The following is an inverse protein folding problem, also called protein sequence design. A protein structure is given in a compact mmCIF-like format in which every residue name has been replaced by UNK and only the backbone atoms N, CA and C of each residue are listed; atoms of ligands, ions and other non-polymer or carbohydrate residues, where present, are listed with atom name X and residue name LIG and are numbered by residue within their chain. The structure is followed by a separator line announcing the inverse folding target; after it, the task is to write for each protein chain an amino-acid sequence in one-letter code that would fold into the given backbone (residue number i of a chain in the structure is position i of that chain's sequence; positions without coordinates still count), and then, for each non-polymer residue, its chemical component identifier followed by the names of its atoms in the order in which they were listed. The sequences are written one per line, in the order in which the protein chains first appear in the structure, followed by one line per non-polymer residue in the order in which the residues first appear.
data_IF_758197478252
#
_entry.id   IF_758197478252
#
_cell.length_a   1.000
_cell.length_b   1.000
_cell.length_c   1.000
_cell.angle_alpha   90.00
_cell.angle_beta   90.00
_cell.angle_gamma   90.00
#
_symmetry.space_group_name_H-M   'P 1'
#
loop_
_entity.id
_entity.type
_entity.pdbx_description
1 polymer ?
#
# COMPACT_ATOMS: atom_id res chain seq x y z
N UNK A 1 2.75 -18.73 6.30
CA UNK A 1 3.93 -18.49 5.08
C UNK A 1 4.10 -16.94 5.69
N UNK A 2 5.52 -16.71 5.53
CA UNK A 2 6.05 -15.12 5.86
C UNK A 2 5.32 -14.52 4.98
N UNK A 3 5.34 -13.13 5.05
CA UNK A 3 5.27 -12.24 4.04
C UNK A 3 6.22 -11.70 3.41
N UNK A 4 5.24 -11.86 1.97
CA UNK A 4 6.96 -11.63 1.05
C UNK A 4 6.50 -10.65 -0.19
N UNK A 5 7.05 -9.61 -0.01
CA UNK A 5 8.68 -9.90 0.59
C UNK A 5 8.75 -9.04 2.09
N UNK A 6 9.54 -8.88 2.86
CA UNK A 6 10.23 -8.69 4.04
C UNK A 6 9.83 -7.41 4.04
N UNK A 7 9.28 -7.35 5.55
CA UNK A 7 8.60 -5.85 5.97
C UNK A 7 9.75 -4.75 5.94
N UNK A 8 11.08 -5.21 6.44
CA UNK A 8 12.18 -4.09 6.27
C UNK A 8 12.31 -3.71 4.90
N UNK A 9 11.96 -4.51 4.01
CA UNK A 9 12.19 -4.24 2.52
C UNK A 9 11.31 -2.95 2.17
N UNK A 10 9.94 -3.20 3.21
CA UNK A 10 8.37 -2.05 2.57
C UNK A 10 9.10 -0.79 3.23
N UNK A 11 9.56 -0.56 4.68
CA UNK A 11 9.67 0.27 5.77
C UNK A 11 11.07 1.11 5.13
N UNK A 12 11.97 0.14 3.65
CA UNK A 12 12.96 1.11 3.16
C UNK A 12 12.17 2.06 1.91
N UNK A 13 11.04 1.97 1.15
CA UNK A 13 9.96 2.67 0.92
C UNK A 13 9.12 3.25 1.60
N UNK A 14 8.58 2.94 2.76
CA UNK A 14 7.52 3.32 3.10
C UNK A 14 7.51 3.68 4.87
N UNK A 15 8.58 4.32 5.40
CA UNK A 15 9.25 3.98 6.62
C UNK A 15 7.25 4.14 7.90
N UNK A 16 6.57 4.66 7.55
CA UNK A 16 5.38 4.75 8.17
C UNK A 16 4.43 3.37 8.35
N UNK A 17 4.35 2.48 8.99
CA UNK A 17 3.47 1.58 8.85
C UNK A 17 2.05 1.76 8.14
N UNK A 18 1.88 2.66 9.33
CA UNK A 18 0.06 2.61 9.02
C UNK A 18 -0.21 3.41 7.13
N UNK A 19 0.97 4.33 6.97
CA UNK A 19 0.65 5.03 5.60
C UNK A 19 1.25 3.95 4.94
N UNK A 20 2.20 3.01 5.54
CA UNK A 20 2.29 1.63 4.45
C UNK A 20 1.01 0.84 4.09
N UNK A 21 0.25 0.40 4.93
CA UNK A 21 -0.94 0.00 5.04
C UNK A 21 -2.06 0.58 3.53
N UNK A 22 -2.10 2.14 4.36
CA UNK A 22 -3.08 2.94 3.51
C UNK A 22 -2.79 3.15 1.59
N UNK A 23 -1.34 3.05 1.55
CA UNK A 23 -0.61 2.61 0.29
C UNK A 23 -1.18 1.62 -0.58
N UNK A 24 -0.72 0.88 0.31
CA UNK A 24 -1.16 -1.12 0.01
C UNK A 24 -2.95 -1.14 -0.12
N UNK A 25 -3.65 -1.24 0.59
CA UNK A 25 -4.81 -0.76 0.77
C UNK A 25 -5.66 -0.23 -0.41
N UNK A 26 -5.32 0.65 -0.76
CA UNK A 26 -5.96 1.60 -1.80
C UNK A 26 -5.71 1.09 -3.17
N UNK A 27 -4.17 0.52 -3.11
CA UNK A 27 -3.54 -0.02 -4.43
C UNK A 27 -4.52 -1.15 -4.81
N UNK A 28 -4.33 -1.76 -3.74
CA UNK A 28 -5.27 -3.40 -3.96
C UNK A 28 -6.56 -2.86 -4.15
N UNK A 29 -7.35 -2.17 -4.17
CA UNK A 29 -8.64 -1.63 -4.64
C UNK A 29 -8.33 -1.59 -6.10
N UNK A 30 -7.33 -0.23 -6.59
CA UNK A 30 -7.45 -0.37 -8.01
C UNK A 30 -7.33 -1.75 -8.70
N UNK A 31 -6.72 -2.39 -8.21
CA UNK A 31 -6.10 -3.67 -8.69
C UNK A 31 -7.58 -4.34 -9.06
N UNK A 32 -8.40 -4.66 -8.18
CA UNK A 32 -9.17 -5.41 -8.33
C UNK A 32 -10.68 -4.31 -8.99
N UNK A 33 -10.49 -3.38 -9.16
CA UNK A 33 -11.73 -2.97 -9.40
C UNK A 33 -10.87 -2.84 -11.41
N UNK A 34 -10.25 -2.65 -11.68
CA UNK A 34 -9.59 -2.92 -12.61
C UNK A 34 -9.81 -4.04 -13.31
N UNK A 35 -9.41 -5.42 -12.39
CA UNK A 35 -9.91 -6.74 -13.03
C UNK A 35 -10.98 -6.63 -13.15
N UNK A 36 -12.32 -6.29 -12.59
CA UNK A 36 -13.56 -6.63 -12.78
C UNK A 36 -13.99 -5.88 -13.54
N UNK A 37 -13.66 -4.24 -14.24
CA UNK A 37 -13.96 -3.33 -14.89
C UNK A 37 -13.81 -4.24 -16.60
N UNK A 38 -12.64 -5.13 -16.25
CA UNK A 38 -12.32 -5.77 -17.32
C UNK A 38 -12.46 -7.01 -18.31
N UNK A 39 -13.46 -7.42 -16.57
CA UNK A 39 -14.01 -9.14 -16.69
C UNK A 39 -13.34 -10.09 -16.59
N UNK A 40 -11.57 -9.41 -16.14
CA UNK A 40 -10.73 -10.15 -15.62
C UNK A 40 -10.43 -11.13 -14.24
N UNK A 41 -10.03 -12.15 -14.20
CA UNK A 41 -9.74 -12.61 -12.83
C UNK A 41 -7.88 -11.99 -12.36
N UNK A 42 -8.08 -11.45 -11.54
CA UNK A 42 -6.02 -11.31 -11.29
C UNK A 42 -5.71 -12.73 -11.00
N UNK A 43 -4.54 -12.92 -11.41
CA UNK A 43 -3.51 -14.18 -11.08
C UNK A 43 -3.24 -14.13 -9.64
N UNK A 44 -3.08 -13.39 -8.84
CA UNK A 44 -2.64 -13.42 -8.05
C UNK A 44 -3.80 -12.66 -6.58
N UNK A 45 -3.39 -12.22 -5.53
CA UNK A 45 -4.69 -10.98 -4.75
C UNK A 45 -3.92 -10.26 -4.67
N UNK A 46 -4.78 -9.28 -5.00
CA UNK A 46 -4.64 -7.78 -5.46
C UNK A 46 -3.58 -7.01 -3.93
N UNK A 47 -3.58 -7.52 -2.70
CA UNK A 47 -3.19 -7.11 -1.86
C UNK A 47 -1.51 -7.88 -2.31
N UNK A 48 -1.34 -8.50 -2.38
CA UNK A 48 -0.30 -9.30 -2.83
C UNK A 48 0.69 -8.73 -3.42
N UNK A 49 -0.29 -8.41 -5.11
CA UNK A 49 0.43 -7.43 -6.17
C UNK A 49 0.79 -6.10 -5.61
N UNK A 50 -0.08 -5.36 -4.75
CA UNK A 50 0.37 -3.59 -4.30
C UNK A 50 1.16 -4.41 -3.55
N UNK A 51 1.97 -4.86 -2.61
CA UNK A 51 2.98 -4.89 -1.91
C UNK A 51 3.97 -5.49 -2.57
N UNK A 52 4.09 -6.15 -3.45
CA UNK A 52 5.36 -5.90 -4.25
C UNK A 52 5.55 -5.28 -4.73
N UNK A 53 4.54 -4.05 -6.01
CA UNK A 53 4.89 -3.13 -6.22
C UNK A 53 5.58 -1.72 -5.66
N UNK A 54 4.95 -2.08 -4.11
CA UNK A 54 5.61 -0.73 -3.07
C UNK A 54 6.73 -1.36 -2.85
N UNK A 55 7.18 -2.66 -2.97
CA UNK A 55 8.84 -3.20 -2.51
C UNK A 55 9.70 -2.85 -3.58
N UNK A 56 8.66 -2.50 -4.81
CA UNK A 56 9.72 -2.39 -6.14
C UNK A 56 10.11 -0.69 -6.42
N UNK A 57 9.49 0.21 -5.60
CA UNK A 57 9.42 2.09 -5.38
C UNK A 57 8.44 2.39 -6.50
N UNK A 58 7.38 1.05 -7.13
CA UNK A 58 6.50 1.63 -8.36
C UNK A 58 5.86 2.63 -7.78
N UNK A 59 5.49 2.59 -6.62
CA UNK A 59 3.98 3.55 -6.07
C UNK A 59 5.25 4.83 -4.68
N UNK A 60 5.33 5.84 -5.47
CA UNK A 60 5.71 6.91 -4.45
C UNK A 60 4.18 7.38 -3.69
N UNK A 61 4.70 7.36 -2.04
CA UNK A 61 3.61 8.03 -1.15
C UNK A 61 3.52 9.97 -2.18
N UNK A 62 1.62 10.20 -2.24
CA UNK A 62 1.61 10.87 -2.56
C UNK A 62 2.13 11.87 -1.05
N UNK A 63 2.16 13.25 -1.41
CA UNK A 63 2.00 14.43 -0.78
C UNK A 63 0.84 14.33 -0.14
N UNK A 64 -0.72 14.10 -0.17
CA UNK A 64 -1.46 14.07 0.39
C UNK A 64 -1.13 13.02 1.58
N UNK A 65 -0.61 11.86 0.90
CA UNK A 65 -0.94 10.33 2.29
C UNK A 65 0.10 10.87 3.00
N UNK A 66 1.52 11.26 2.64
CA UNK A 66 2.49 11.85 3.74
C UNK A 66 1.61 12.75 5.11
N UNK A 67 0.39 14.28 4.46
CA UNK A 67 -0.45 14.89 5.15
C UNK A 67 -1.25 14.08 6.04
N UNK A 68 -1.72 13.20 5.36
CA UNK A 68 -2.83 12.53 6.09
C UNK A 68 -2.29 11.83 7.29
N UNK A 69 -0.84 10.92 6.99
CA UNK A 69 -0.26 10.33 8.46
C UNK A 69 0.39 11.39 9.01
N UNK A 70 0.81 12.19 8.58
CA UNK A 70 1.29 13.36 10.19
C UNK A 70 0.06 13.99 10.56
N UNK A 71 -1.00 14.18 10.10
CA UNK A 71 -2.64 15.18 10.67
C UNK A 71 -2.99 13.87 11.67
N UNK A 72 -2.81 12.17 11.31
CA UNK A 72 -3.15 11.21 12.38
C UNK A 72 -2.38 10.94 13.28
N UNK A 73 -1.54 11.47 13.57
CA UNK A 73 -0.45 11.91 14.27
C UNK A 73 -1.41 12.47 15.75
N UNK A 74 -1.50 13.45 15.42
CA UNK A 74 -2.26 14.54 16.29
C UNK A 74 -3.52 14.76 16.56
N UNK A 75 -4.00 13.25 16.24
CA UNK A 75 -5.42 13.12 16.82
C UNK A 75 -5.14 12.48 17.69
N UNK A 76 -4.36 11.80 18.22
CA UNK A 76 -3.83 10.16 19.38
C UNK A 76 -3.61 11.29 20.76
N UNK A 77 -3.46 12.60 20.44
CA UNK A 77 -2.79 13.22 21.99
C UNK A 77 -4.07 13.58 22.54
N UNK A 78 -5.59 13.74 22.13
CA UNK A 78 -6.80 14.71 23.05
C UNK A 78 -7.63 13.80 23.57
#
# INVERSE_FOLDING_TARGET
MMLYPAMNKLNDEVPNRYLLVNIVSRRARQLSDTADDMGEKLREKSVTMAINEVAMGEHHVDRKDLYEALNSAEKKGK
#
